data_IF_305168908890
#
_entry.id   IF_305168908890
#
_cell.length_a   1.000
_cell.length_b   1.000
_cell.length_c   1.000
_cell.angle_alpha   90.00
_cell.angle_beta   90.00
_cell.angle_gamma   90.00
#
_symmetry.space_group_name_H-M   'P 1'
#
loop_
_entity.id
_entity.type
_entity.pdbx_description
1 polymer ?
#
# COMPACT_ATOMS: atom_id res chain seq x y z
N UNK A 1 -25.17 7.72 -22.27
CA UNK A 1 -23.04 7.22 -21.89
C UNK A 1 -22.76 5.97 -21.40
N UNK A 2 -23.70 5.38 -21.22
CA UNK A 2 -23.13 4.15 -20.03
C UNK A 2 -22.53 3.50 -20.44
N UNK A 3 -22.16 2.88 -21.34
CA UNK A 3 -21.84 1.40 -22.32
C UNK A 3 -20.08 1.23 -22.02
N UNK A 4 -19.12 2.51 -22.15
CA UNK A 4 -17.95 2.39 -22.54
C UNK A 4 -17.13 2.37 -21.38
N UNK A 5 -17.39 2.81 -19.75
CA UNK A 5 -16.98 2.24 -18.37
C UNK A 5 -16.97 0.79 -18.40
N UNK A 6 -18.14 0.03 -18.88
CA UNK A 6 -17.92 -1.50 -18.54
C UNK A 6 -16.79 -2.34 -19.25
N UNK A 7 -17.18 -1.77 -20.04
CA UNK A 7 -15.66 -2.48 -21.01
C UNK A 7 -14.08 -2.40 -20.52
N UNK A 8 -14.05 -0.66 -20.11
CA UNK A 8 -12.77 -0.63 -20.03
C UNK A 8 -12.27 -1.54 -18.61
N UNK A 9 -13.39 -2.15 -17.76
CA UNK A 9 -13.05 -2.34 -15.90
C UNK A 9 -12.99 -4.02 -16.60
N UNK A 10 -13.47 -4.19 -17.50
CA UNK A 10 -13.40 -5.58 -17.66
C UNK A 10 -11.95 -5.85 -17.98
N UNK A 11 -12.01 -5.13 -19.69
CA UNK A 11 -10.22 -5.26 -20.21
C UNK A 11 -9.19 -5.14 -19.00
N UNK A 12 -9.11 -3.87 -18.34
CA UNK A 12 -8.23 -4.23 -16.85
C UNK A 12 -8.16 -5.08 -16.24
N UNK A 13 -9.49 -5.96 -15.84
CA UNK A 13 -9.43 -6.49 -15.18
C UNK A 13 -8.60 -8.21 -15.92
N UNK A 14 -9.06 -8.32 -16.94
CA UNK A 14 -8.33 -9.27 -18.37
C UNK A 14 -6.44 -8.99 -17.98
N UNK A 15 -6.16 -7.79 -17.78
CA UNK A 15 -5.12 -7.27 -18.42
C UNK A 15 -3.96 -8.05 -16.86
N UNK A 16 -4.60 -7.52 -15.49
CA UNK A 16 -4.13 -7.78 -14.00
C UNK A 16 -3.80 -9.64 -14.44
N UNK A 17 -4.87 -9.97 -14.92
CA UNK A 17 -5.16 -11.66 -14.59
C UNK A 17 -4.35 -12.26 -15.61
N UNK A 18 -3.75 -11.78 -16.97
CA UNK A 18 -3.03 -12.32 -17.83
C UNK A 18 -1.44 -12.00 -17.47
N UNK A 19 -1.32 -10.75 -16.84
CA UNK A 19 0.08 -10.34 -15.67
C UNK A 19 0.48 -11.22 -15.05
N UNK A 20 -0.85 -11.40 -13.98
CA UNK A 20 -0.20 -12.21 -12.92
C UNK A 20 -0.36 -13.99 -13.47
N UNK A 21 -0.65 -14.17 -14.13
CA UNK A 21 -0.43 -16.05 -14.97
C UNK A 21 0.80 -15.44 -16.18
N UNK A 22 1.54 -14.74 -15.71
CA UNK A 22 2.75 -14.67 -16.85
C UNK A 22 2.42 -15.04 -18.32
N UNK A 23 1.11 -14.74 -18.66
CA UNK A 23 0.46 -14.71 -20.42
C UNK A 23 0.62 -13.23 -20.93
N UNK A 24 0.85 -12.21 -20.42
CA UNK A 24 1.39 -11.11 -21.21
C UNK A 24 2.12 -10.79 -21.72
N UNK A 25 2.14 -10.07 -23.10
CA UNK A 25 3.28 -9.88 -23.82
C UNK A 25 4.35 -9.04 -22.86
N UNK A 26 5.58 -9.06 -23.02
CA UNK A 26 6.56 -7.83 -22.17
C UNK A 26 6.24 -6.37 -23.00
N UNK A 27 5.80 -6.49 -24.52
CA UNK A 27 5.49 -5.19 -25.31
C UNK A 27 4.57 -4.38 -24.22
N UNK A 28 3.26 -5.62 -24.35
CA UNK A 28 2.10 -4.72 -23.72
C UNK A 28 2.36 -4.43 -22.08
N UNK A 29 2.99 -5.57 -21.08
CA UNK A 29 3.67 -4.64 -20.00
C UNK A 29 4.20 -3.45 -19.82
N UNK A 30 5.12 -2.97 -21.03
CA UNK A 30 6.59 -1.86 -20.98
C UNK A 30 5.57 -1.00 -21.31
N UNK A 31 3.96 -1.04 -22.15
CA UNK A 31 3.46 0.13 -22.70
C UNK A 31 2.21 0.31 -21.18
N UNK A 32 2.06 -0.76 -20.48
CA UNK A 32 1.10 -0.27 -19.69
C UNK A 32 2.08 0.12 -18.25
N UNK A 33 3.30 0.20 -18.19
CA UNK A 33 3.89 0.48 -16.90
C UNK A 33 4.50 1.67 -17.42
N UNK A 34 4.70 2.04 -18.85
CA UNK A 34 4.95 3.53 -19.02
C UNK A 34 3.88 4.67 -18.88
N UNK A 35 2.63 4.31 -18.70
CA UNK A 35 1.53 5.10 -17.95
C UNK A 35 1.04 4.83 -16.83
N UNK A 36 2.13 4.25 -15.70
CA UNK A 36 2.02 4.36 -14.55
C UNK A 36 1.05 2.90 -14.20
N UNK A 37 0.24 2.22 -15.16
CA UNK A 37 -0.50 1.27 -15.10
C UNK A 37 -0.65 0.60 -13.24
N UNK A 38 -1.74 0.42 -12.20
CA UNK A 38 -1.08 -0.31 -11.30
C UNK A 38 -1.65 -1.94 -11.52
N UNK A 39 -0.67 -2.44 -10.80
CA UNK A 39 -1.32 -4.22 -11.33
C UNK A 39 -1.83 -4.57 -10.13
N UNK A 40 -1.76 -4.20 -8.78
CA UNK A 40 -2.15 -4.42 -7.63
C UNK A 40 -2.33 -3.61 -6.73
N UNK A 41 -3.44 -3.33 -6.77
CA UNK A 41 -4.25 -2.54 -5.98
C UNK A 41 -3.72 -1.90 -4.29
N UNK A 42 -3.51 -3.09 -3.84
CA UNK A 42 -3.54 -3.58 -2.30
C UNK A 42 -2.02 -3.17 -2.20
N UNK A 43 -0.90 -3.32 -3.16
CA UNK A 43 0.36 -3.09 -2.81
C UNK A 43 0.56 -1.40 -3.30
N UNK A 44 -0.06 -1.01 -4.30
CA UNK A 44 0.10 0.62 -4.61
C UNK A 44 -0.36 1.33 -3.34
N UNK A 45 -1.42 0.89 -2.79
CA UNK A 45 -2.18 1.81 -1.33
C UNK A 45 -1.01 1.24 -0.25
N UNK A 46 -0.81 0.76 -0.20
CA UNK A 46 0.63 0.12 0.84
C UNK A 46 1.64 1.11 0.22
N UNK A 47 2.18 0.67 -0.83
CA UNK A 47 3.70 1.86 -1.18
C UNK A 47 3.18 3.28 -1.09
N UNK A 48 1.53 3.75 -1.09
CA UNK A 48 1.53 5.37 -1.06
C UNK A 48 1.71 5.47 0.54
N UNK A 49 0.76 4.57 1.30
CA UNK A 49 1.12 4.71 3.06
C UNK A 49 2.45 4.75 3.46
N UNK A 50 3.25 3.81 3.02
CA UNK A 50 4.37 3.37 3.50
C UNK A 50 4.86 4.75 3.04
N UNK A 51 5.21 5.57 1.94
CA UNK A 51 5.88 6.57 1.36
C UNK A 51 5.38 7.70 2.20
N UNK A 52 3.74 8.21 2.64
CA UNK A 52 3.68 8.87 3.83
C UNK A 52 4.22 8.61 4.84
N UNK A 53 4.06 7.26 5.81
CA UNK A 53 4.98 6.82 6.81
C UNK A 53 6.63 7.60 6.79
N UNK A 54 7.02 7.06 5.71
CA UNK A 54 8.62 7.58 5.72
C UNK A 54 8.94 9.18 5.75
N UNK A 55 7.55 9.66 5.06
CA UNK A 55 7.71 11.45 5.24
C UNK A 55 7.77 11.76 6.50
N UNK A 56 6.18 11.42 7.42
CA UNK A 56 6.39 11.65 8.57
C UNK A 56 7.56 11.34 9.54
N UNK A 57 8.23 10.30 9.92
CA UNK A 57 9.60 9.78 10.56
C UNK A 57 10.61 11.34 9.89
N UNK A 58 10.75 11.10 8.76
CA UNK A 58 11.61 12.42 7.98
C UNK A 58 11.14 13.89 9.05
N UNK A 59 10.38 14.02 8.81
CA UNK A 59 9.74 15.29 9.43
C UNK A 59 9.47 15.42 11.13
N UNK A 60 9.30 13.96 11.41
CA UNK A 60 9.04 13.70 13.19
C UNK A 60 10.00 13.20 13.91
N UNK A 61 11.33 12.48 13.38
CA UNK A 61 12.05 11.86 13.56
C UNK A 61 11.00 10.38 14.21
N UNK A 62 9.99 10.18 14.20
CA UNK A 62 9.34 8.71 14.98
C UNK A 62 8.23 8.69 14.19
N UNK A 63 7.58 7.56 14.24
CA UNK A 63 6.30 6.80 13.75
C UNK A 63 5.31 6.76 14.00
N UNK A 64 5.11 7.50 15.06
CA UNK A 64 3.99 7.33 16.03
C UNK A 64 3.13 8.49 15.64
N UNK A 65 2.25 8.07 14.53
CA UNK A 65 1.39 9.13 14.03
C UNK A 65 0.09 8.84 14.60
N UNK A 66 -0.07 10.42 15.52
CA UNK A 66 -2.01 10.60 15.82
C UNK A 66 -2.73 10.58 15.20
N UNK A 67 -4.54 10.35 15.46
CA UNK A 67 -5.05 10.13 15.14
C UNK A 67 -5.71 11.29 14.91
N UNK A 68 -5.17 12.53 14.60
CA UNK A 68 -5.76 13.83 14.03
C UNK A 68 -6.01 14.50 13.16
N UNK A 69 -6.50 15.50 12.78
CA UNK A 69 -7.48 15.57 11.28
C UNK A 69 -6.28 15.93 10.29
N UNK A 70 -4.86 16.22 10.70
CA UNK A 70 -4.31 16.12 9.42
C UNK A 70 -3.19 15.15 9.06
N UNK A 71 -3.38 14.09 10.12
CA UNK A 71 -2.71 12.88 9.55
C UNK A 71 -3.91 11.77 9.67
N UNK A 72 -5.08 11.92 9.80
CA UNK A 72 -6.33 11.09 10.09
C UNK A 72 -6.30 9.71 9.14
N UNK A 73 -5.88 9.74 8.17
CA UNK A 73 -5.75 8.49 7.31
C UNK A 73 -4.34 7.68 7.60
N UNK A 74 -3.16 8.47 7.43
CA UNK A 74 -1.96 8.01 8.54
C UNK A 74 -2.45 6.92 9.68
N UNK A 75 -2.72 7.95 10.56
CA UNK A 75 -2.74 7.41 12.05
C UNK A 75 -3.80 6.30 11.51
N UNK A 76 -4.90 6.21 11.52
CA UNK A 76 -5.98 4.93 11.45
C UNK A 76 -4.52 3.64 10.80
N UNK A 77 -3.83 3.39 9.26
CA UNK A 77 -3.43 3.16 8.85
C UNK A 77 -2.63 2.49 9.97
N UNK A 78 -1.26 3.38 10.20
CA UNK A 78 -0.55 2.64 11.41
C UNK A 78 -1.30 1.79 12.74
N UNK A 79 -2.42 2.44 13.33
CA UNK A 79 -3.08 1.36 13.88
C UNK A 79 -3.39 -0.09 13.65
N UNK A 80 -4.43 0.24 12.47
CA UNK A 80 -4.88 -1.25 11.85
C UNK A 80 -3.24 -1.96 11.39
N UNK A 81 -1.94 -1.64 11.25
CA UNK A 81 -1.55 -2.61 10.95
C UNK A 81 -0.39 -3.19 12.67
N UNK A 82 -0.53 -2.39 13.55
CA UNK A 82 -0.55 -2.67 15.35
C UNK A 82 -1.57 -3.98 15.44
N UNK A 83 -2.68 -3.55 15.29
CA UNK A 83 -3.59 -4.59 15.23
C UNK A 83 -3.51 -5.75 14.44
N UNK A 84 -2.92 -6.03 13.39
CA UNK A 84 -2.76 -6.80 12.37
C UNK A 84 -1.56 -7.65 12.52
N UNK A 85 -0.60 -7.06 13.19
CA UNK A 85 1.02 -7.78 13.61
C UNK A 85 0.47 -8.68 15.15
N UNK A 86 -0.42 -7.87 16.04
CA UNK A 86 -0.63 -8.36 17.13
C UNK A 86 -1.18 -9.88 16.93
N UNK A 87 -2.45 -9.54 15.82
CA UNK A 87 -2.67 -11.20 15.26
C UNK A 87 -2.05 -12.08 14.53
N UNK A 88 -1.16 -11.76 14.08
CA UNK A 88 -0.54 -12.82 13.22
C UNK A 88 -0.88 -12.53 11.67
N UNK A 89 -1.52 -11.42 11.23
CA UNK A 89 -2.24 -11.29 10.23
C UNK A 89 -1.74 -10.51 8.91
N UNK A 90 -0.54 -10.44 9.17
CA UNK A 90 0.65 -9.13 7.98
C UNK A 90 1.81 -10.26 7.70
N UNK A 91 2.14 -9.72 6.08
CA UNK A 91 3.00 -10.64 5.47
C UNK A 91 4.65 -10.73 6.46
N UNK A 92 5.51 -11.33 6.36
CA UNK A 92 6.79 -10.76 6.85
C UNK A 92 7.77 -9.73 6.13
N UNK A 93 7.39 -9.72 4.52
CA UNK A 93 7.30 -8.57 3.54
C UNK A 93 7.23 -7.00 4.32
N UNK A 94 6.10 -7.20 5.06
CA UNK A 94 5.42 -5.84 5.13
C UNK A 94 5.98 -5.42 6.72
N UNK A 95 5.70 -6.20 7.76
CA UNK A 95 7.13 -6.84 8.73
C UNK A 95 8.11 -5.64 8.66
N UNK A 96 8.69 -6.39 7.83
CA UNK A 96 10.90 -6.22 7.56
C UNK A 96 10.60 -4.49 7.06
N UNK A 97 9.71 -4.04 6.14
CA UNK A 97 9.39 -2.66 5.33
C UNK A 97 8.93 -1.73 6.64
N UNK A 98 7.89 -2.01 7.43
CA UNK A 98 8.24 -1.54 8.72
C UNK A 98 9.24 -1.25 9.69
N UNK A 99 9.57 -2.92 10.44
CA UNK A 99 11.05 -2.45 11.11
C UNK A 99 11.79 -1.91 10.74
N UNK A 100 12.42 -1.47 9.27
CA UNK A 100 13.19 -1.03 8.40
C UNK A 100 13.15 0.32 8.90
N UNK A 101 12.02 1.29 9.35
CA UNK A 101 11.75 2.58 9.61
C UNK A 101 11.76 2.85 11.31
N UNK A 102 11.87 1.42 11.89
CA UNK A 102 11.79 1.90 13.11
C UNK A 102 10.70 2.13 13.89
N UNK A 103 9.73 1.35 13.44
CA UNK A 103 8.32 1.21 13.43
C UNK A 103 7.74 0.95 14.61
N UNK A 104 7.42 1.44 15.64
CA UNK A 104 6.96 1.10 17.36
C UNK A 104 5.76 0.72 17.24
N UNK A 105 5.63 -1.03 17.06
CA UNK A 105 4.72 -1.85 16.87
C UNK A 105 3.81 -2.01 18.59
N UNK A 106 4.23 -1.11 19.48
CA UNK A 106 3.67 -0.86 20.60
C UNK A 106 3.88 0.45 21.38
N UNK A 107 3.52 1.40 21.11
CA UNK A 107 3.89 2.44 21.69
C UNK A 107 3.17 3.10 23.04
N UNK A 108 2.35 2.12 23.61
CA UNK A 108 1.31 2.31 25.10
C UNK A 108 2.56 1.59 25.87
N UNK A 109 3.61 0.92 26.05
CA UNK A 109 4.49 0.02 26.78
C UNK A 109 5.24 1.01 27.30
N UNK A 110 5.36 2.08 26.87
CA UNK A 110 6.51 3.38 27.68
C UNK A 110 5.72 4.91 27.85
N UNK A 111 4.80 4.92 28.47
CA UNK A 111 3.95 5.95 28.95
C UNK A 111 3.75 5.65 30.59
#
# INVERSE_FOLDING_TARGET
MMHKKKYLGEWVKRQRLSHKKNTLSSDRTEQLNSIGFVWDLCDHSWNEKFNQLCAFKAQNGHCNVSRNDEYKSLGIWVNKHRVLYKKNALSSERIEQLNSTGFNWDPLEHA
#
